data_IF_634631130004
#
_entry.id   IF_634631130004
#
_cell.length_a   1.000
_cell.length_b   1.000
_cell.length_c   1.000
_cell.angle_alpha   90.00
_cell.angle_beta   90.00
_cell.angle_gamma   90.00
#
_symmetry.space_group_name_H-M   'P 1'
#
loop_
_entity.id
_entity.type
_entity.pdbx_description
1 polymer ?
#
# COMPACT_ATOMS: atom_id res chain seq x y z
N UNK A 1 73.00 -12.25 32.90
CA UNK A 1 72.37 -11.51 34.32
C UNK A 1 72.37 -10.12 33.59
N UNK A 2 71.18 -9.72 32.90
CA UNK A 2 70.90 -8.17 32.56
C UNK A 2 70.65 -7.54 34.07
N UNK A 3 71.20 -6.74 34.57
CA UNK A 3 71.60 -6.09 35.83
C UNK A 3 70.10 -4.87 35.75
N UNK A 4 68.71 -5.74 36.63
CA UNK A 4 67.63 -4.45 36.86
C UNK A 4 68.55 -3.36 38.03
N UNK A 5 69.17 -2.46 38.01
CA UNK A 5 69.69 -1.15 38.23
C UNK A 5 68.47 -1.00 39.02
N UNK A 6 68.00 -1.20 40.48
CA UNK A 6 67.25 -0.44 41.71
C UNK A 6 67.14 0.97 41.54
N UNK A 7 66.35 1.16 40.45
CA UNK A 7 65.92 3.16 40.80
C UNK A 7 64.46 3.19 41.26
N UNK A 8 64.86 3.90 41.84
CA UNK A 8 63.21 4.20 42.80
C UNK A 8 62.27 4.81 41.92
N UNK A 9 61.17 4.34 41.41
CA UNK A 9 59.91 4.53 41.04
C UNK A 9 59.38 5.99 41.48
N UNK A 10 59.16 6.58 40.38
CA UNK A 10 58.38 7.99 40.73
C UNK A 10 58.12 7.96 39.61
N UNK A 11 56.05 8.04 40.53
CA UNK A 11 54.88 8.12 39.12
C UNK A 11 54.40 8.99 39.49
N UNK A 12 53.98 10.10 38.39
CA UNK A 12 53.23 11.50 38.51
C UNK A 12 51.99 11.39 39.09
N UNK A 13 51.38 12.34 39.27
CA UNK A 13 49.96 12.35 39.25
C UNK A 13 48.72 12.59 38.79
N UNK A 14 49.50 12.53 37.26
CA UNK A 14 48.47 12.74 35.64
C UNK A 14 48.50 11.38 35.23
N UNK A 15 46.96 11.00 35.47
CA UNK A 15 46.70 10.01 34.68
C UNK A 15 46.75 9.68 33.02
N UNK A 16 47.62 8.96 32.93
CA UNK A 16 47.93 8.36 31.36
C UNK A 16 46.68 7.68 30.55
N UNK A 17 46.37 7.42 29.61
CA UNK A 17 45.03 6.63 28.91
C UNK A 17 45.85 6.50 27.86
N UNK A 18 44.76 5.07 27.29
CA UNK A 18 44.59 4.76 25.64
C UNK A 18 42.96 4.58 25.59
N UNK A 19 43.06 3.62 24.41
CA UNK A 19 41.85 2.92 23.97
C UNK A 19 41.19 2.40 25.60
N UNK A 20 41.37 1.50 26.57
CA UNK A 20 41.23 0.53 26.75
C UNK A 20 41.44 0.62 28.39
N UNK A 21 42.51 1.46 28.74
CA UNK A 21 42.90 1.79 30.41
C UNK A 21 43.39 2.95 30.52
N UNK A 22 43.47 3.36 31.87
CA UNK A 22 44.48 4.30 32.58
C UNK A 22 45.32 4.06 33.57
N UNK A 23 46.42 4.57 33.27
CA UNK A 23 47.30 4.09 34.57
C UNK A 23 48.13 5.60 34.77
N UNK A 24 48.81 4.92 35.77
CA UNK A 24 50.23 6.10 36.44
C UNK A 24 51.83 5.67 35.57
N UNK A 25 52.36 6.70 35.13
CA UNK A 25 53.67 5.89 34.48
C UNK A 25 54.97 7.44 34.85
N UNK A 26 56.08 5.82 35.10
CA UNK A 26 57.26 6.42 35.67
C UNK A 26 57.84 7.29 34.36
N UNK A 27 59.14 7.63 34.88
CA UNK A 27 60.08 8.13 33.49
C UNK A 27 60.51 7.36 32.88
N UNK A 28 60.73 6.11 33.66
CA UNK A 28 61.39 4.74 32.68
C UNK A 28 60.29 3.85 32.09
N UNK A 29 58.98 4.41 31.57
CA UNK A 29 58.27 3.79 31.75
C UNK A 29 57.33 2.42 32.29
N UNK A 30 57.87 2.21 32.87
CA UNK A 30 56.87 1.33 34.02
C UNK A 30 55.36 1.97 34.15
N UNK A 31 54.41 1.44 34.07
CA UNK A 31 52.76 1.25 34.53
C UNK A 31 52.59 1.13 35.50
N UNK A 32 51.86 1.60 36.27
CA UNK A 32 51.31 1.46 37.89
C UNK A 32 49.75 1.88 37.91
N UNK A 33 49.05 0.93 38.56
CA UNK A 33 47.47 1.55 38.95
C UNK A 33 46.77 1.21 37.56
N UNK A 34 47.25 0.22 36.97
CA UNK A 34 45.99 0.14 35.22
C UNK A 34 45.22 0.24 35.54
N UNK A 35 43.99 0.32 34.76
CA UNK A 35 42.64 0.23 35.52
C UNK A 35 41.68 0.07 33.78
N UNK A 36 40.62 -0.70 33.80
CA UNK A 36 39.76 0.08 32.54
C UNK A 36 39.21 0.97 32.54
N UNK A 37 38.48 1.94 31.60
CA UNK A 37 37.66 3.04 31.99
C UNK A 37 36.49 3.03 32.62
N UNK A 38 36.23 3.98 33.62
CA UNK A 38 34.84 3.77 34.38
C UNK A 38 34.20 4.93 33.57
N UNK A 39 33.21 4.73 32.38
CA UNK A 39 32.10 5.05 31.82
C UNK A 39 31.19 6.17 32.81
N UNK A 40 31.31 7.65 32.72
CA UNK A 40 30.49 8.63 33.56
C UNK A 40 29.14 8.36 32.71
N UNK A 41 28.25 9.16 32.83
CA UNK A 41 26.67 9.71 32.21
C UNK A 41 27.14 10.33 31.06
N UNK A 42 26.40 10.01 29.93
CA UNK A 42 25.98 11.16 28.97
C UNK A 42 26.00 12.58 29.12
N UNK A 43 27.30 12.87 28.28
CA UNK A 43 27.45 14.30 28.05
C UNK A 43 26.92 14.75 26.36
N UNK A 44 25.66 15.85 26.18
CA UNK A 44 24.98 16.21 25.39
C UNK A 44 26.11 17.07 24.68
N UNK A 45 26.71 16.69 23.33
CA UNK A 45 27.59 17.78 23.24
C UNK A 45 26.74 18.94 22.08
N UNK A 46 26.03 17.77 21.26
CA UNK A 46 24.56 18.54 20.10
C UNK A 46 23.35 18.00 20.32
N UNK A 47 22.53 19.00 21.15
CA UNK A 47 21.09 18.57 21.49
C UNK A 47 20.50 18.31 19.72
N UNK A 48 19.99 17.04 19.72
CA UNK A 48 19.28 16.81 18.16
C UNK A 48 17.89 18.35 18.15
N UNK A 49 17.59 18.11 17.34
CA UNK A 49 16.89 18.99 16.81
C UNK A 49 15.53 18.39 16.12
N UNK A 50 14.26 19.00 15.82
CA UNK A 50 13.80 18.50 15.01
C UNK A 50 13.90 17.69 13.40
N UNK A 51 15.19 18.45 12.80
CA UNK A 51 15.37 17.76 11.66
C UNK A 51 16.84 17.70 11.38
N UNK A 52 17.30 17.88 12.71
CA UNK A 52 19.35 17.37 12.60
C UNK A 52 19.25 16.91 13.88
N UNK A 53 20.26 15.48 13.17
CA UNK A 53 20.87 14.56 14.52
C UNK A 53 21.74 16.03 15.58
N UNK A 54 21.38 15.04 16.59
CA UNK A 54 22.71 15.71 17.63
C UNK A 54 23.77 14.40 18.06
N UNK A 55 24.57 14.78 19.21
CA UNK A 55 25.46 14.02 19.83
C UNK A 55 25.96 14.27 21.15
N UNK A 56 26.14 13.10 21.42
CA UNK A 56 27.26 13.16 22.87
C UNK A 56 27.76 11.75 22.99
N UNK A 57 28.55 12.02 24.23
CA UNK A 57 29.63 11.11 24.30
C UNK A 57 29.84 11.17 26.35
N UNK A 58 30.35 9.79 26.22
CA UNK A 58 30.21 9.31 27.86
C UNK A 58 32.05 9.85 27.99
N UNK A 59 32.92 10.25 28.98
CA UNK A 59 33.92 10.65 29.45
C UNK A 59 34.43 9.03 30.71
N UNK A 60 35.44 9.04 30.98
CA UNK A 60 36.13 8.18 32.04
C UNK A 60 35.90 8.88 33.04
N UNK A 61 35.41 8.89 34.09
CA UNK A 61 35.07 9.35 35.34
C UNK A 61 36.59 9.82 36.14
N UNK A 62 37.96 8.89 36.01
CA UNK A 62 38.87 9.18 36.24
C UNK A 62 39.68 9.54 36.07
N UNK A 63 39.91 9.82 34.66
CA UNK A 63 41.23 10.35 34.04
C UNK A 63 40.36 10.95 32.79
N UNK A 64 38.97 11.30 32.87
CA UNK A 64 38.52 12.34 31.83
C UNK A 64 38.39 12.10 30.45
N UNK A 65 39.14 10.86 29.78
CA UNK A 65 39.67 9.88 28.65
C UNK A 65 38.12 9.83 28.11
N UNK A 66 37.64 10.80 26.66
CA UNK A 66 36.35 10.64 25.47
C UNK A 66 36.55 9.16 25.51
N UNK A 67 35.23 8.24 25.66
CA UNK A 67 34.96 7.24 25.39
C UNK A 67 34.64 6.71 24.08
N UNK A 68 32.94 6.39 24.67
CA UNK A 68 31.88 6.32 23.86
C UNK A 68 31.14 7.70 23.31
N UNK A 69 31.05 8.08 21.94
CA UNK A 69 30.49 9.15 21.02
C UNK A 69 28.97 8.48 20.13
N UNK A 70 28.30 8.86 20.32
CA UNK A 70 26.48 8.37 19.46
C UNK A 70 25.88 9.55 19.18
N UNK A 71 25.57 9.19 18.43
CA UNK A 71 24.32 10.24 17.21
C UNK A 71 23.10 10.39 18.60
N UNK A 72 22.36 11.42 18.33
CA UNK A 72 21.03 11.54 18.99
C UNK A 72 20.31 11.43 17.41
N UNK A 73 19.15 10.83 17.26
CA UNK A 73 18.72 10.74 15.95
C UNK A 73 17.91 12.44 16.38
N UNK A 74 17.53 12.45 15.15
CA UNK A 74 16.85 14.22 15.21
C UNK A 74 15.12 13.32 15.72
N UNK A 75 14.57 14.76 16.95
CA UNK A 75 13.04 14.18 17.25
C UNK A 75 12.04 14.01 16.45
N UNK A 76 12.29 14.51 15.04
CA UNK A 76 11.38 14.55 13.92
C UNK A 76 10.15 15.92 14.24
N UNK A 77 9.41 16.24 13.01
CA UNK A 77 8.51 16.89 13.60
C UNK A 77 9.19 18.26 13.18
N UNK A 78 9.61 18.76 12.44
CA UNK A 78 9.99 20.57 11.89
C UNK A 78 9.22 21.16 12.02
N UNK A 79 8.35 22.06 12.73
CA UNK A 79 7.78 23.19 12.89
C UNK A 79 8.09 24.12 11.52
N UNK A 80 6.87 23.54 10.82
CA UNK A 80 6.64 24.01 9.17
C UNK A 80 5.44 24.18 8.73
N UNK A 81 4.89 25.43 8.40
CA UNK A 81 3.35 25.37 8.45
C UNK A 81 2.67 24.06 7.36
N UNK A 82 2.09 23.45 7.45
CA UNK A 82 1.31 22.33 6.51
C UNK A 82 0.98 22.96 5.40
N UNK A 83 1.34 22.89 4.23
CA UNK A 83 0.09 23.32 3.02
C UNK A 83 0.00 21.65 2.22
N UNK A 84 -1.24 21.44 2.38
CA UNK A 84 -1.61 20.43 1.99
C UNK A 84 -2.35 20.36 0.55
N UNK A 85 -1.81 19.37 -0.30
CA UNK A 85 -2.63 19.50 -1.95
C UNK A 85 -4.05 19.53 -1.81
N UNK A 86 -4.50 20.22 -2.68
CA UNK A 86 -6.24 20.33 -3.01
C UNK A 86 -6.70 19.01 -3.29
N UNK A 87 -5.86 18.10 -4.14
CA UNK A 87 -6.04 17.21 -4.70
C UNK A 87 -5.55 16.03 -3.80
N UNK A 88 -6.64 14.97 -3.87
CA UNK A 88 -6.73 13.53 -3.12
C UNK A 88 -5.57 12.51 -3.26
N UNK A 89 -4.96 11.80 -2.47
CA UNK A 89 -4.66 10.83 -2.66
C UNK A 89 -5.14 9.79 -1.80
N UNK A 90 -4.72 7.94 -2.93
CA UNK A 90 -5.75 6.99 -2.32
C UNK A 90 -4.57 5.87 -2.48
N UNK A 91 -5.01 5.11 -1.47
CA UNK A 91 -4.75 3.88 -1.51
C UNK A 91 -5.22 2.86 -1.38
N UNK A 92 -5.83 1.47 -1.47
CA UNK A 92 -6.33 0.12 -1.53
C UNK A 92 -7.24 0.46 0.14
N UNK A 93 -6.94 1.35 0.73
CA UNK A 93 -7.73 1.13 2.21
C UNK A 93 -8.18 2.45 2.22
N UNK A 94 -7.39 3.65 2.22
CA UNK A 94 -8.38 5.14 2.31
C UNK A 94 -7.37 6.21 1.68
N UNK A 95 -8.22 7.06 1.65
CA UNK A 95 -7.97 8.57 0.86
C UNK A 95 -7.06 9.56 1.78
N UNK A 96 -6.74 10.48 1.58
CA UNK A 96 -6.18 11.46 2.31
C UNK A 96 -5.50 12.45 1.54
N UNK A 97 -5.43 13.67 2.31
CA UNK A 97 -4.34 14.97 1.45
C UNK A 97 -3.06 14.85 2.12
N UNK A 98 -2.25 15.13 1.46
CA UNK A 98 -0.65 15.15 1.38
C UNK A 98 0.38 16.56 1.75
N UNK A 99 0.68 16.69 2.33
CA UNK A 99 1.95 17.98 2.58
C UNK A 99 3.14 17.09 1.90
N UNK A 100 3.64 18.08 1.18
CA UNK A 100 4.89 18.27 0.43
C UNK A 100 6.20 16.97 1.87
N UNK A 101 6.29 17.45 2.92
CA UNK A 101 6.81 16.92 3.43
C UNK A 101 6.66 14.98 4.28
N UNK A 102 5.39 14.41 3.23
CA UNK A 102 5.01 13.45 3.53
C UNK A 102 3.70 12.99 4.57
N UNK A 103 3.40 14.18 5.06
CA UNK A 103 2.33 14.24 6.03
C UNK A 103 1.00 14.15 5.88
N UNK A 104 0.32 13.37 6.09
CA UNK A 104 -1.20 13.17 5.80
C UNK A 104 -2.34 13.54 6.61
N UNK A 105 -3.36 14.23 6.17
CA UNK A 105 -4.33 15.02 6.50
C UNK A 105 -5.94 14.18 5.80
N UNK A 106 -6.86 14.65 6.87
CA UNK A 106 -7.89 14.44 6.42
C UNK A 106 -8.37 12.64 6.22
N UNK A 107 -6.98 12.17 6.66
CA UNK A 107 -7.16 10.28 6.36
C UNK A 107 -8.49 9.83 6.29
N UNK A 108 -9.52 9.22 5.67
CA UNK A 108 -10.41 8.66 5.73
C UNK A 108 -10.38 7.04 4.70
N UNK A 109 -10.95 6.18 5.43
CA UNK A 109 -11.70 5.02 4.67
C UNK A 109 -12.73 5.35 3.56
N UNK A 110 -12.37 4.22 2.37
CA UNK A 110 -13.48 4.90 0.99
C UNK A 110 -14.45 4.51 1.42
N UNK A 111 -15.67 5.38 1.11
CA UNK A 111 -17.00 5.28 0.97
C UNK A 111 -17.06 5.02 -0.85
N UNK A 112 -17.81 3.61 -1.04
CA UNK A 112 -18.06 3.15 -2.15
C UNK A 112 -18.89 3.26 -2.79
N UNK A 113 -19.31 3.75 -4.08
CA UNK A 113 -20.63 2.72 -4.96
C UNK A 113 -20.19 1.91 -5.66
N UNK A 114 -21.66 1.66 -6.04
CA UNK A 114 -21.26 0.83 -7.14
C UNK A 114 -21.69 1.78 -8.56
N UNK A 115 -21.11 1.47 -9.79
CA UNK A 115 -21.19 1.83 -10.78
C UNK A 115 -21.01 1.16 -12.29
N UNK A 116 -21.98 0.57 -12.81
CA UNK A 116 -22.37 -0.23 -13.97
C UNK A 116 -21.72 0.15 -15.11
N UNK A 117 -20.79 -0.41 -15.61
CA UNK A 117 -19.84 -0.30 -16.75
C UNK A 117 -20.07 -0.72 -18.31
N UNK A 118 -21.03 -1.79 -18.03
CA UNK A 118 -21.55 -2.19 -19.41
C UNK A 118 -23.02 -3.03 -18.69
N UNK A 119 -24.11 -2.95 -19.36
CA UNK A 119 -25.05 -3.44 -18.98
C UNK A 119 -25.09 -5.17 -19.22
N UNK A 120 -25.42 -6.02 -18.59
CA UNK A 120 -25.83 -7.19 -18.42
C UNK A 120 -26.95 -7.41 -19.62
N UNK A 121 -27.23 -8.09 -20.74
CA UNK A 121 -28.05 -8.46 -21.65
C UNK A 121 -28.72 -10.07 -21.22
N UNK A 122 -29.54 -10.49 -22.25
CA UNK A 122 -29.85 -12.08 -21.97
C UNK A 122 -28.71 -13.02 -22.27
N UNK A 123 -27.67 -12.57 -23.37
CA UNK A 123 -26.61 -13.22 -24.02
C UNK A 123 -25.39 -12.62 -23.72
N UNK A 124 -24.91 -11.75 -23.24
CA UNK A 124 -23.94 -10.65 -23.07
C UNK A 124 -24.20 -11.14 -21.31
N UNK A 125 -22.90 -11.26 -20.68
CA UNK A 125 -22.65 -10.69 -19.84
C UNK A 125 -21.88 -8.89 -19.15
N UNK A 126 -22.66 -8.61 -18.55
CA UNK A 126 -22.37 -7.12 -18.05
C UNK A 126 -21.20 -7.16 -17.18
N UNK A 127 -20.44 -5.80 -17.12
CA UNK A 127 -19.79 -5.39 -15.70
C UNK A 127 -19.70 -3.89 -14.78
N UNK A 128 -19.22 -4.23 -13.63
CA UNK A 128 -19.48 -3.33 -12.92
C UNK A 128 -18.31 -2.86 -11.56
N UNK A 129 -18.40 -1.81 -11.42
CA UNK A 129 -16.92 -1.43 -10.14
C UNK A 129 -17.34 -0.64 -9.27
N UNK A 130 -16.38 -0.75 -8.10
CA UNK A 130 -16.73 0.03 -6.85
C UNK A 130 -15.76 1.63 -6.91
N UNK A 131 -16.90 2.36 -7.07
CA UNK A 131 -15.68 3.37 -6.89
C UNK A 131 -16.01 4.91 -5.81
N UNK A 132 -14.86 5.17 -4.95
CA UNK A 132 -14.91 5.94 -4.21
C UNK A 132 -15.38 7.24 -4.10
N UNK A 133 -16.68 7.85 -3.44
CA UNK A 133 -17.35 8.76 -4.27
C UNK A 133 -16.23 9.91 -3.54
N UNK A 134 -15.33 10.09 -2.93
CA UNK A 134 -14.76 11.40 -2.29
C UNK A 134 -13.55 11.59 -3.01
N UNK A 135 -12.33 10.32 -3.63
CA UNK A 135 -11.40 10.72 -4.06
C UNK A 135 -11.38 10.08 -5.43
N UNK A 136 -12.45 9.14 -5.99
CA UNK A 136 -12.34 8.47 -7.53
C UNK A 136 -11.48 7.47 -7.48
N UNK A 137 -10.87 6.77 -5.68
CA UNK A 137 -10.47 5.46 -6.58
C UNK A 137 -11.36 4.48 -6.47
N UNK A 138 -10.92 3.50 -7.72
CA UNK A 138 -11.43 2.68 -8.31
C UNK A 138 -11.51 1.67 -8.06
N UNK A 139 -11.96 0.32 -7.49
CA UNK A 139 -11.78 -0.90 -7.12
C UNK A 139 -11.78 -1.42 -8.99
N UNK A 140 -11.53 -3.34 -8.98
CA UNK A 140 -11.45 -4.21 -10.38
C UNK A 140 -12.77 -4.33 -10.89
N UNK A 141 -13.41 -3.85 -12.07
CA UNK A 141 -14.51 -4.63 -12.28
C UNK A 141 -14.61 -5.85 -12.00
N UNK A 142 -15.99 -6.22 -11.64
CA UNK A 142 -16.52 -7.62 -11.20
C UNK A 142 -17.58 -7.85 -12.40
N UNK A 143 -17.97 -8.76 -12.94
CA UNK A 143 -18.73 -9.52 -14.09
C UNK A 143 -20.31 -8.96 -13.69
N UNK A 144 -21.05 -8.84 -14.37
CA UNK A 144 -22.42 -9.06 -13.77
C UNK A 144 -23.09 -10.18 -14.96
N UNK A 145 -23.67 -11.28 -14.39
CA UNK A 145 -23.93 -12.42 -15.35
C UNK A 145 -25.29 -12.16 -16.09
N UNK A 146 -25.25 -12.84 -17.37
CA UNK A 146 -26.23 -12.77 -18.50
C UNK A 146 -27.48 -12.71 -17.30
N UNK A 147 -28.81 -12.02 -17.90
CA UNK A 147 -30.19 -11.88 -17.15
C UNK A 147 -31.00 -13.39 -17.95
N UNK A 148 -30.39 -14.22 -18.33
CA UNK A 148 -31.49 -15.51 -18.72
C UNK A 148 -32.87 -15.25 -19.68
N UNK A 149 -32.52 -16.54 -20.38
CA UNK A 149 -33.60 -16.17 -21.22
C UNK A 149 -34.19 -15.40 -22.18
N UNK A 150 -34.23 -15.34 -23.41
CA UNK A 150 -34.63 -15.31 -24.24
C UNK A 150 -36.31 -15.92 -24.51
N UNK A 151 -37.63 -15.16 -24.44
CA UNK A 151 -38.95 -16.27 -24.43
C UNK A 151 -38.47 -17.55 -25.93
N UNK A 152 -38.96 -18.24 -25.30
CA UNK A 152 -39.05 -19.30 -26.45
C UNK A 152 -40.50 -19.04 -27.23
N UNK A 153 -40.34 -18.05 -28.04
CA UNK A 153 -41.47 -17.48 -28.82
C UNK A 153 -41.68 -18.39 -30.22
N UNK A 154 -42.05 -19.89 -30.48
CA UNK A 154 -41.52 -20.84 -31.26
C UNK A 154 -42.13 -22.10 -30.95
N UNK A 155 -42.89 -22.42 -30.15
CA UNK A 155 -43.64 -23.52 -29.84
C UNK A 155 -44.27 -24.54 -31.12
N UNK A 156 -43.98 -24.44 -31.94
CA UNK A 156 -43.95 -25.53 -33.28
C UNK A 156 -44.83 -26.90 -33.32
N UNK A 157 -45.02 -26.84 -31.86
CA UNK A 157 -46.17 -28.32 -31.67
C UNK A 157 -47.96 -28.11 -32.12
N UNK A 158 -47.99 -26.56 -32.75
CA UNK A 158 -49.13 -26.37 -33.44
C UNK A 158 -49.01 -26.37 -34.47
N UNK A 159 -47.55 -25.88 -35.26
CA UNK A 159 -47.07 -25.62 -37.06
C UNK A 159 -48.47 -27.17 -38.00
N UNK A 160 -48.42 -27.83 -37.14
CA UNK A 160 -49.10 -28.59 -38.02
C UNK A 160 -50.56 -28.71 -38.12
N UNK A 161 -50.85 -27.87 -37.31
CA UNK A 161 -52.51 -27.41 -37.17
C UNK A 161 -52.75 -26.16 -38.08
N UNK A 162 -52.21 -25.48 -38.19
CA UNK A 162 -51.80 -24.39 -39.15
C UNK A 162 -51.41 -24.64 -40.55
N UNK A 163 -50.57 -25.65 -40.48
CA UNK A 163 -50.43 -26.12 -41.79
C UNK A 163 -51.95 -26.67 -42.80
N UNK A 164 -52.41 -27.66 -41.86
CA UNK A 164 -53.70 -28.69 -41.85
C UNK A 164 -54.70 -27.48 -42.14
N UNK A 165 -54.88 -26.83 -41.37
CA UNK A 165 -55.78 -25.69 -41.54
C UNK A 165 -55.69 -24.56 -43.04
N UNK A 166 -54.46 -24.57 -43.54
CA UNK A 166 -54.35 -23.66 -44.71
C UNK A 166 -54.59 -24.44 -46.00
N UNK A 167 -54.25 -25.77 -45.82
CA UNK A 167 -54.70 -27.33 -46.44
C UNK A 167 -56.26 -27.20 -46.92
N UNK A 168 -56.86 -27.28 -45.86
CA UNK A 168 -58.10 -27.31 -46.02
C UNK A 168 -59.26 -26.14 -46.61
N UNK A 169 -58.49 -24.50 -46.22
CA UNK A 169 -58.65 -23.69 -47.60
C UNK A 169 -58.46 -23.49 -48.61
N UNK A 170 -57.50 -24.61 -49.03
CA UNK A 170 -57.36 -23.93 -50.51
C UNK A 170 -58.14 -24.88 -51.76
N UNK A 171 -58.38 -26.08 -50.89
CA UNK A 171 -59.53 -27.30 -51.47
C UNK A 171 -60.50 -27.02 -52.02
N UNK A 172 -61.25 -26.01 -50.88
CA UNK A 172 -62.40 -25.06 -51.40
C UNK A 172 -62.76 -24.52 -52.83
N UNK A 173 -61.82 -23.77 -53.26
CA UNK A 173 -61.78 -22.92 -54.24
C UNK A 173 -61.68 -23.34 -55.52
N UNK A 174 -60.85 -24.76 -55.41
CA UNK A 174 -60.62 -25.35 -57.22
C UNK A 174 -62.00 -26.36 -57.32
N UNK A 175 -62.43 -26.91 -56.42
CA UNK A 175 -63.59 -27.38 -56.81
C UNK A 175 -65.00 -26.80 -56.83
N UNK A 176 -65.26 -25.84 -56.59
CA UNK A 176 -66.63 -24.98 -57.61
C UNK A 176 -65.95 -24.02 -58.96
N UNK A 177 -65.05 -23.95 -59.54
CA UNK A 177 -64.34 -23.64 -60.42
C UNK A 177 -64.94 -25.14 -61.58
N UNK A 178 -64.73 -26.01 -61.36
CA UNK A 178 -64.19 -27.35 -62.07
C UNK A 178 -65.70 -27.92 -62.19
N UNK A 179 -66.85 -27.41 -61.16
CA UNK A 179 -68.47 -28.18 -60.97
C UNK A 179 -69.10 -27.07 -61.88
N UNK A 180 -68.48 -25.78 -61.79
CA UNK A 180 -69.55 -24.45 -63.01
C UNK A 180 -69.17 -24.49 -64.28
N UNK A 181 -67.46 -25.11 -64.74
CA UNK A 181 -67.58 -25.40 -65.89
C UNK A 181 -68.58 -26.66 -67.04
N UNK A 182 -68.70 -27.46 -65.77
CA UNK A 182 -69.35 -28.90 -66.48
C UNK A 182 -70.84 -28.94 -67.08
N UNK A 183 -70.98 -27.39 -66.08
CA UNK A 183 -73.00 -27.45 -66.27
C UNK A 183 -73.21 -26.69 -67.47
N UNK A 184 -72.11 -26.54 -68.05
CA UNK A 184 -72.54 -25.00 -68.93
C UNK A 184 -72.40 -25.66 -70.40
N UNK A 185 -72.25 -27.27 -70.78
CA UNK A 185 -72.01 -27.52 -71.82
C UNK A 185 -72.67 -29.31 -72.16
N UNK A 186 -74.28 -29.46 -71.24
CA UNK A 186 -75.06 -30.30 -71.43
C UNK A 186 -76.27 -29.16 -71.74
N UNK A 187 -76.49 -28.76 -73.16
CA UNK A 187 -77.87 -28.63 -73.68
C UNK A 187 -77.77 -27.93 -75.45
#
# INVERSE_FOLDING_TARGET
ATGGGEHAHSYGSEWKNDADNHWHECSCGDKKDTAAHTAGEWIIDTPATATTSGTKHKECTVCGYTMTTETIPATGGGEHTHNYSSDWKSDSINHWHECSCGDKDDVAAHSFKWVVDKDATATEKGSKHEECMVCGYARPAVEIPATGSTPETGDNRNMFLWIGLLLASGLGVTGTVVYSKRKKYVK
#
